data_IF_747715729266
#
_entry.id   IF_747715729266
#
_cell.length_a   1.000
_cell.length_b   1.000
_cell.length_c   1.000
_cell.angle_alpha   90.00
_cell.angle_beta   90.00
_cell.angle_gamma   90.00
#
_symmetry.space_group_name_H-M   'P 1'
#
loop_
_entity.id
_entity.type
_entity.pdbx_description
1 polymer ?
#
# COMPACT_ATOMS: atom_id res chain seq x y z
N UNK A 1 -12.87 12.94 20.26
CA UNK A 1 -11.72 12.50 19.57
C UNK A 1 -11.85 10.80 20.34
N UNK A 2 -12.53 10.02 19.78
CA UNK A 2 -12.33 8.67 19.82
C UNK A 2 -11.10 8.08 19.52
N UNK A 3 -10.29 7.73 20.61
CA UNK A 3 -9.05 6.70 19.84
C UNK A 3 -9.57 6.15 19.30
N UNK A 4 -9.43 5.75 17.95
CA UNK A 4 -9.46 4.72 16.81
C UNK A 4 -8.21 3.63 17.20
N UNK A 5 -8.65 2.62 18.03
CA UNK A 5 -7.33 1.35 18.21
C UNK A 5 -7.23 1.35 16.77
N UNK A 6 -6.08 1.06 16.22
CA UNK A 6 -5.73 0.81 14.85
C UNK A 6 -5.95 -0.44 15.01
N UNK A 7 -6.82 -1.09 13.74
CA UNK A 7 -7.05 -2.30 13.73
C UNK A 7 -5.89 -2.72 12.88
N UNK A 8 -5.48 -4.13 13.37
CA UNK A 8 -4.50 -5.03 12.68
C UNK A 8 -4.54 -4.93 11.05
N UNK A 9 -3.87 -5.30 10.17
CA UNK A 9 -3.56 -4.51 8.53
C UNK A 9 -4.77 -6.44 8.28
N UNK A 10 -4.85 -5.75 6.95
CA UNK A 10 -5.64 -6.84 6.57
C UNK A 10 -4.90 -7.87 5.86
N UNK A 11 -4.31 -9.09 6.42
CA UNK A 11 -3.31 -9.91 5.47
C UNK A 11 -3.56 -10.77 4.35
N UNK A 12 -3.33 -10.47 3.11
CA UNK A 12 -3.11 -10.97 1.98
C UNK A 12 -2.21 -11.67 1.61
N UNK A 13 -0.81 -11.45 2.36
CA UNK A 13 0.21 -11.52 1.57
C UNK A 13 0.51 -13.11 1.53
N UNK A 14 1.75 -13.28 0.60
CA UNK A 14 2.18 -15.20 0.46
C UNK A 14 0.78 -15.81 -0.31
N UNK A 15 -0.48 -14.99 -0.49
CA UNK A 15 -1.58 -15.64 -0.96
C UNK A 15 -1.40 -16.32 -2.65
N UNK A 16 0.05 -15.90 -3.10
CA UNK A 16 -0.06 -16.27 -5.13
C UNK A 16 -1.32 -15.29 -5.36
N UNK A 17 -1.22 -14.04 -5.04
CA UNK A 17 -2.45 -13.68 -5.55
C UNK A 17 -1.80 -12.91 -7.14
N UNK A 18 -3.13 -12.99 -8.01
CA UNK A 18 -2.11 -12.96 -9.40
C UNK A 18 -2.91 -11.46 -9.69
N UNK A 19 -4.16 -11.58 -9.58
CA UNK A 19 -5.00 -10.15 -9.36
C UNK A 19 -5.97 -9.57 -8.44
N UNK A 20 -5.92 -8.18 -8.21
CA UNK A 20 -6.30 -7.66 -7.10
C UNK A 20 -7.78 -8.37 -6.75
N UNK A 21 -8.87 -9.17 -7.56
CA UNK A 21 -9.84 -9.13 -7.63
C UNK A 21 -9.83 -10.77 -6.86
N UNK A 22 -9.10 -11.47 -6.92
CA UNK A 22 -8.69 -12.48 -5.96
C UNK A 22 -8.62 -12.27 -3.92
N UNK A 23 -8.50 -10.76 -4.18
CA UNK A 23 -8.87 -10.93 -2.54
C UNK A 23 -10.66 -10.73 -1.84
N UNK A 24 -11.24 -10.74 -2.62
CA UNK A 24 -12.31 -10.92 -2.58
C UNK A 24 -13.00 -12.32 -2.28
N UNK A 25 -12.13 -13.19 -2.90
CA UNK A 25 -12.70 -14.64 -3.33
C UNK A 25 -11.99 -15.62 -2.08
N UNK A 26 -10.68 -15.37 -1.52
CA UNK A 26 -9.74 -15.23 -1.05
C UNK A 26 -10.24 -15.34 0.69
N UNK A 27 -10.28 -16.63 1.67
CA UNK A 27 -10.36 -16.06 2.69
C UNK A 27 -8.94 -15.46 3.67
N UNK A 28 -9.37 -14.61 4.50
CA UNK A 28 -8.72 -13.35 5.20
C UNK A 28 -7.49 -14.60 5.67
N UNK A 29 -6.31 -14.45 5.84
CA UNK A 29 -5.71 -15.13 7.09
C UNK A 29 -5.69 -14.85 7.96
N UNK A 30 -5.80 -15.38 9.48
CA UNK A 30 -6.26 -15.21 10.65
C UNK A 30 -4.65 -14.80 11.40
N UNK A 31 -4.54 -13.55 11.02
CA UNK A 31 -3.38 -12.43 11.58
C UNK A 31 -3.49 -12.89 13.35
N UNK A 32 -2.52 -12.58 13.86
CA UNK A 32 -1.81 -12.70 15.49
C UNK A 32 -3.08 -12.28 16.39
N UNK A 33 -3.12 -11.26 15.41
CA UNK A 33 -4.64 -10.37 16.37
C UNK A 33 -5.97 -10.33 15.44
N UNK A 34 -6.94 -10.89 16.23
CA UNK A 34 -8.29 -11.27 14.88
C UNK A 34 -8.48 -9.48 14.64
N UNK A 35 -8.94 -9.70 13.34
CA UNK A 35 -9.27 -8.44 12.56
C UNK A 35 -10.77 -8.36 13.02
N UNK A 36 -11.06 -6.51 13.49
CA UNK A 36 -12.32 -6.64 13.58
C UNK A 36 -13.25 -6.36 12.39
N UNK A 37 -14.68 -6.38 12.03
CA UNK A 37 -15.19 -6.59 10.89
C UNK A 37 -16.90 -5.92 11.72
N UNK A 38 -17.10 -4.89 10.67
CA UNK A 38 -18.76 -4.03 10.63
C UNK A 38 -19.66 -5.37 10.43
N UNK A 39 -21.11 -4.74 10.55
CA UNK A 39 -22.22 -5.35 10.75
C UNK A 39 -22.37 -5.65 8.94
N UNK A 40 -22.02 -4.88 8.31
CA UNK A 40 -21.75 -5.81 6.45
C UNK A 40 -21.26 -6.43 6.23
N UNK A 41 -19.85 -7.07 6.98
CA UNK A 41 -18.88 -8.21 7.01
C UNK A 41 -17.44 -7.55 6.96
N UNK A 42 -17.65 -5.87 5.61
CA UNK A 42 -16.72 -5.42 5.75
C UNK A 42 -15.53 -4.83 7.04
N UNK A 43 -13.97 -4.69 6.73
CA UNK A 43 -13.03 -4.94 7.49
C UNK A 43 -13.02 -3.51 8.04
N UNK A 44 -12.71 -3.25 9.38
CA UNK A 44 -12.25 -1.78 10.02
C UNK A 44 -10.89 -1.10 9.89
N UNK A 45 -10.10 -2.31 9.10
CA UNK A 45 -8.76 -1.70 9.06
C UNK A 45 -7.93 -0.33 7.93
N UNK A 46 -7.25 0.28 8.50
CA UNK A 46 -6.99 1.17 7.87
C UNK A 46 -5.38 1.13 7.31
N UNK A 47 -4.79 -0.30 6.85
CA UNK A 47 -4.40 -1.00 6.70
C UNK A 47 -4.28 -2.69 5.88
N UNK A 48 -3.99 -2.16 4.69
CA UNK A 48 -3.48 -3.54 3.24
C UNK A 48 -1.95 -4.03 3.36
N UNK A 49 -2.27 -5.21 3.63
CA UNK A 49 -0.68 -6.20 3.48
C UNK A 49 -0.94 -7.04 2.30
N UNK A 50 -0.70 -6.98 1.19
CA UNK A 50 -0.20 -7.36 -0.20
C UNK A 50 1.43 -7.98 -0.47
N UNK A 51 2.13 -7.93 0.14
CA UNK A 51 3.16 -8.61 0.01
C UNK A 51 3.40 -10.07 -0.05
N UNK A 52 4.78 -10.30 -0.99
CA UNK A 52 5.10 -11.98 -1.30
C UNK A 52 3.70 -12.45 -2.47
N UNK A 53 3.54 -11.38 -2.94
CA UNK A 53 2.47 -12.14 -4.28
C UNK A 53 3.05 -12.14 -5.64
N UNK A 54 2.26 -11.89 -6.60
CA UNK A 54 2.12 -12.01 -7.88
C UNK A 54 1.74 -10.98 -8.60
N UNK A 55 1.31 -9.49 -8.33
CA UNK A 55 1.04 -8.48 -9.01
C UNK A 55 1.90 -8.31 -9.88
N UNK A 56 0.97 -7.93 -11.12
CA UNK A 56 1.52 -6.93 -11.74
C UNK A 56 0.81 -5.95 -12.35
N UNK A 57 -0.16 -5.56 -12.18
CA UNK A 57 -1.03 -4.27 -11.92
C UNK A 57 -1.94 -4.22 -10.91
N UNK A 58 -2.53 -2.76 -11.06
CA UNK A 58 -3.39 -2.43 -9.70
C UNK A 58 -5.23 -2.60 -10.24
N UNK A 59 -5.43 -2.99 -11.32
CA UNK A 59 -6.49 -2.73 -12.35
C UNK A 59 -7.75 -3.49 -11.20
N UNK A 60 -8.82 -2.39 -11.32
CA UNK A 60 -9.90 -2.66 -10.50
C UNK A 60 -9.27 -2.15 -8.75
N UNK A 61 -8.62 -2.20 -8.22
CA UNK A 61 -8.31 -1.58 -6.99
C UNK A 61 -9.23 -0.71 -5.86
N UNK A 62 -9.39 -0.03 -6.62
CA UNK A 62 -10.57 1.11 -5.85
C UNK A 62 -11.91 0.02 -5.62
N UNK A 63 -12.66 -0.62 -6.76
CA UNK A 63 -13.54 -1.20 -7.05
C UNK A 63 -13.31 -2.35 -5.39
N UNK A 64 -12.10 -3.41 -6.03
CA UNK A 64 -11.92 -4.02 -4.44
C UNK A 64 -11.70 -3.46 -3.22
N UNK A 65 -11.02 -2.77 -3.29
CA UNK A 65 -10.99 -1.58 -1.70
C UNK A 65 -11.90 -1.16 -0.94
N UNK A 66 -12.97 -1.15 -1.84
CA UNK A 66 -14.59 -0.57 -1.34
C UNK A 66 -15.04 -1.70 -0.89
N UNK A 67 -15.32 -2.87 -1.47
CA UNK A 67 -15.95 -4.00 -1.31
C UNK A 67 -15.16 -4.63 0.11
N UNK A 68 -13.64 -4.63 0.29
CA UNK A 68 -13.15 -5.06 1.46
C UNK A 68 -13.04 -4.14 2.84
N UNK A 69 -13.03 -3.05 2.58
CA UNK A 69 -13.06 -2.10 3.71
C UNK A 69 -14.43 -1.35 3.94
N UNK A 70 -14.75 -1.25 5.29
CA UNK A 70 -15.50 -0.83 5.19
C UNK A 70 -15.72 1.31 5.43
N UNK A 71 -14.40 1.70 5.37
CA UNK A 71 -13.81 2.57 5.16
C UNK A 71 -13.05 2.82 4.34
N UNK A 72 -12.94 2.90 2.79
CA UNK A 72 -11.49 2.93 1.88
C UNK A 72 -11.00 4.15 1.92
N UNK A 73 -12.04 5.34 1.95
CA UNK A 73 -10.93 6.47 2.68
C UNK A 73 -10.18 6.81 3.53
N UNK A 74 -10.42 6.16 4.60
CA UNK A 74 -9.87 5.95 5.73
C UNK A 74 -8.16 5.08 5.71
N UNK A 75 -7.97 4.32 4.28
CA UNK A 75 -6.67 3.66 4.08
C UNK A 75 -5.51 4.11 4.16
N UNK A 76 -4.72 4.01 5.02
CA UNK A 76 -3.26 4.83 6.16
C UNK A 76 -1.92 4.25 5.23
N UNK A 77 -2.14 2.68 4.95
CA UNK A 77 -1.08 2.26 4.91
C UNK A 77 -1.13 1.38 3.57
N UNK A 78 -0.32 0.80 2.56
CA UNK A 78 -0.59 -0.44 1.79
C UNK A 78 1.10 -0.72 2.00
N UNK A 79 1.18 -2.14 1.51
CA UNK A 79 2.76 -2.77 1.70
C UNK A 79 1.78 -3.61 0.53
N UNK A 80 2.85 -3.34 -0.90
CA UNK A 80 3.06 -3.71 -2.35
C UNK A 80 4.36 -4.49 -2.42
N UNK A 81 5.44 -4.65 -0.97
CA UNK A 81 6.53 -5.32 -1.17
C UNK A 81 6.68 -6.74 -2.01
N UNK A 82 7.67 -7.16 -2.61
CA UNK A 82 8.13 -8.46 -3.18
C UNK A 82 6.61 -8.78 -3.88
N UNK A 83 6.35 -7.84 -5.08
CA UNK A 83 5.76 -8.61 -6.29
C UNK A 83 5.83 -8.17 -7.52
N UNK A 84 5.54 -8.14 -8.50
CA UNK A 84 5.99 -8.09 -10.24
C UNK A 84 5.57 -6.52 -10.71
N UNK A 85 4.87 -5.58 -9.87
CA UNK A 85 5.14 -4.46 -10.11
C UNK A 85 5.73 -3.73 -11.40
N UNK A 86 5.84 -3.26 -12.36
CA UNK A 86 6.30 -2.32 -12.95
C UNK A 86 6.80 -1.11 -13.15
N UNK A 87 5.47 -0.74 -12.76
CA UNK A 87 5.42 1.06 -12.66
C UNK A 87 4.24 1.46 -11.37
N UNK A 88 4.40 2.32 -10.93
CA UNK A 88 3.62 3.05 -10.00
C UNK A 88 2.20 3.40 -10.68
N UNK A 89 0.97 2.61 -9.88
CA UNK A 89 -0.11 2.88 -10.64
C UNK A 89 -1.05 4.08 -9.72
N UNK A 90 -1.74 5.28 -11.02
CA UNK A 90 -1.87 6.58 -10.54
C UNK A 90 -3.32 6.40 -9.41
N UNK A 91 -3.69 4.93 -9.57
CA UNK A 91 -4.55 4.37 -8.60
C UNK A 91 -4.81 4.96 -6.96
N UNK A 92 -3.46 4.66 -6.85
CA UNK A 92 -2.56 4.91 -5.36
C UNK A 92 -2.70 6.35 -5.32
N UNK A 93 -2.95 7.38 -5.61
CA UNK A 93 -3.07 8.80 -5.43
C UNK A 93 -4.71 8.67 -5.38
N UNK A 94 -5.33 7.92 -5.46
CA UNK A 94 -7.12 7.89 -5.03
C UNK A 94 -6.77 8.08 -3.45
N UNK A 95 -6.27 7.68 -2.73
CA UNK A 95 -6.34 7.88 -0.98
C UNK A 95 -5.89 8.85 -0.62
N UNK A 96 -6.41 9.50 0.01
CA UNK A 96 -5.87 10.52 0.30
C UNK A 96 -5.49 10.70 1.64
N UNK A 97 -5.81 9.56 2.37
CA UNK A 97 -5.43 10.11 3.80
C UNK A 97 -4.37 8.53 3.74
N UNK A 98 -3.84 7.84 2.38
CA UNK A 98 -2.34 7.34 2.27
C UNK A 98 -1.21 8.00 3.55
N UNK A 99 -0.29 7.29 3.85
CA UNK A 99 0.80 7.67 4.66
C UNK A 99 2.29 7.06 4.85
N UNK A 100 1.89 5.77 4.29
CA UNK A 100 2.73 4.69 4.32
C UNK A 100 2.25 3.96 2.65
N UNK A 101 3.72 3.60 2.33
CA UNK A 101 3.42 3.16 0.73
C UNK A 101 4.93 2.27 0.62
N UNK A 102 4.70 1.01 1.04
CA UNK A 102 6.03 -0.35 0.85
C UNK A 102 5.70 -0.78 -0.62
N UNK A 103 6.98 -0.41 -1.49
CA UNK A 103 6.95 -0.52 -3.15
C UNK A 103 8.63 -1.72 -3.55
N UNK A 104 9.64 -1.82 -2.15
CA UNK A 104 10.43 -2.56 -2.67
C UNK A 104 10.04 -3.96 -3.18
N UNK A 105 11.59 -4.67 -3.74
CA UNK A 105 11.15 -5.96 -4.12
C UNK A 105 10.07 -6.15 -5.40
N UNK A 106 9.68 -4.98 -5.85
CA UNK A 106 9.15 -4.68 -7.29
C UNK A 106 10.18 -4.73 -8.25
N UNK A 107 9.77 -4.81 -9.50
CA UNK A 107 10.39 -4.18 -10.96
C UNK A 107 10.13 -2.86 -11.30
N UNK A 108 10.13 -1.90 -10.37
CA UNK A 108 9.65 -0.60 -10.73
C UNK A 108 11.07 -0.17 -10.94
N UNK A 109 10.67 0.61 -11.94
CA UNK A 109 12.41 1.46 -12.12
C UNK A 109 12.62 2.47 -10.86
N UNK A 110 13.97 3.25 -10.45
CA UNK A 110 14.26 3.92 -9.87
C UNK A 110 13.10 5.28 -9.76
N UNK A 111 12.35 5.71 -9.17
CA UNK A 111 10.99 6.67 -9.56
C UNK A 111 12.08 7.76 -9.99
N UNK A 112 11.86 8.47 -11.37
CA UNK A 112 11.89 9.65 -11.59
C UNK A 112 11.17 10.78 -11.13
N UNK A 113 11.81 11.85 -11.31
CA UNK A 113 11.34 13.33 -10.79
C UNK A 113 9.60 13.20 -11.38
N UNK A 114 9.77 12.83 -12.48
CA UNK A 114 7.83 13.05 -13.69
C UNK A 114 6.97 11.70 -12.52
N UNK A 115 7.31 10.71 -11.81
CA UNK A 115 6.90 9.95 -11.29
C UNK A 115 6.19 10.43 -9.73
N UNK A 116 7.33 11.01 -9.00
CA UNK A 116 7.73 11.53 -7.92
C UNK A 116 6.72 12.45 -7.92
N UNK A 117 6.06 13.26 -9.02
CA UNK A 117 5.42 14.82 -9.01
C UNK A 117 4.32 13.93 -8.96
N UNK A 118 3.97 12.69 -9.69
CA UNK A 118 2.81 12.08 -9.83
C UNK A 118 2.37 12.10 -8.36
N UNK A 119 3.09 11.53 -7.35
CA UNK A 119 2.83 11.81 -6.11
C UNK A 119 3.33 13.28 -5.11
N UNK A 120 3.83 13.80 -5.86
CA UNK A 120 3.79 15.15 -5.75
C UNK A 120 3.20 16.33 -5.81
N UNK A 121 1.99 16.85 -4.79
CA UNK A 121 1.98 17.91 -3.61
C UNK A 121 3.28 17.92 -2.70
N UNK A 122 4.26 17.39 -3.63
CA UNK A 122 5.87 16.87 -2.66
C UNK A 122 6.90 17.59 -3.13
N UNK A 123 6.97 18.36 -2.07
CA UNK A 123 8.94 17.99 -2.19
C UNK A 123 9.92 17.21 -1.61
N UNK A 124 11.02 16.78 -2.41
CA UNK A 124 12.00 15.62 -1.71
C UNK A 124 12.82 16.67 -0.66
N UNK A 125 12.97 16.02 0.34
CA UNK A 125 13.56 16.30 1.78
C UNK A 125 15.06 15.38 1.66
N UNK A 126 16.08 15.96 1.79
CA UNK A 126 17.04 15.20 1.54
C UNK A 126 17.55 15.05 3.45
N UNK A 127 17.14 13.72 3.83
CA UNK A 127 17.32 13.61 4.98
C UNK A 127 18.51 12.17 4.92
N UNK A 128 18.96 12.74 5.79
CA UNK A 128 20.29 11.45 5.85
C UNK A 128 20.07 10.00 6.69
N UNK A 129 18.98 8.86 6.28
CA UNK A 129 19.43 7.85 6.63
C UNK A 129 19.08 6.68 5.38
N UNK A 130 19.87 5.85 5.30
CA UNK A 130 19.29 5.10 3.60
C UNK A 130 18.17 4.25 3.77
N UNK A 131 17.22 4.45 4.52
CA UNK A 131 16.22 3.36 4.20
C UNK A 131 14.62 3.81 3.67
N UNK A 132 14.42 4.89 3.68
CA UNK A 132 13.42 5.50 3.76
C UNK A 132 13.03 6.90 2.47
N UNK A 133 12.60 6.63 1.38
CA UNK A 133 12.49 7.89 0.84
C UNK A 133 10.81 8.53 1.31
N UNK A 134 10.97 9.53 1.93
CA UNK A 134 9.73 10.35 2.47
C UNK A 134 9.02 11.30 0.48
N UNK A 135 7.81 11.34 0.80
CA UNK A 135 7.13 12.29 -0.04
C UNK A 135 5.54 13.00 0.72
N UNK A 136 5.43 13.84 0.15
CA UNK A 136 3.94 14.62 0.86
C UNK A 136 2.85 14.86 -0.41
N UNK A 137 1.66 13.77 0.11
CA UNK A 137 0.01 14.47 -0.72
C UNK A 137 0.24 15.96 0.05
N UNK A 138 -0.95 16.54 -1.25
CA UNK A 138 -1.70 17.66 -0.96
C UNK A 138 -1.35 17.98 0.81
N UNK A 139 -1.79 17.18 1.66
CA UNK A 139 -2.31 17.23 2.97
C UNK A 139 -1.53 16.47 3.50
N UNK A 140 -0.75 15.69 3.31
CA UNK A 140 0.03 14.73 4.12
C UNK A 140 1.17 14.02 3.67
N UNK A 141 2.38 13.85 4.56
CA UNK A 141 3.52 13.21 4.55
C UNK A 141 3.26 11.81 4.17
N UNK A 142 3.67 11.04 3.04
CA UNK A 142 3.57 9.70 2.12
C UNK A 142 5.33 9.05 2.69
N UNK A 143 5.29 8.36 3.80
CA UNK A 143 6.50 7.42 3.73
C UNK A 143 6.55 6.64 2.52
N UNK A 144 7.58 6.29 1.61
CA UNK A 144 7.76 4.99 0.44
C UNK A 144 9.04 4.63 0.86
N UNK A 145 8.81 3.43 0.82
CA UNK A 145 10.23 2.73 1.19
C UNK A 145 10.25 1.70 -0.34
N UNK A 146 11.17 2.03 -1.29
CA UNK A 146 11.86 1.69 -2.63
C UNK A 146 13.18 1.21 -2.62
N UNK A 147 13.04 0.48 -3.00
CA UNK A 147 14.20 -0.49 -3.46
C UNK A 147 15.88 0.44 -3.95
N UNK A 148 15.86 1.47 -4.09
CA UNK A 148 17.34 2.12 -4.33
C UNK A 148 18.70 1.98 -3.83
N UNK A 149 18.40 0.84 -2.90
CA UNK A 149 19.72 0.43 -2.35
C UNK A 149 20.50 -1.20 -2.61
N UNK A 150 19.18 -1.99 -3.33
CA UNK A 150 19.29 -3.47 -3.41
C UNK A 150 20.39 -3.70 -4.23
N UNK A 151 20.57 -2.69 -5.73
CA UNK A 151 21.31 -3.02 -6.82
C UNK A 151 22.64 -2.55 -6.83
N UNK A 152 23.37 -2.53 -5.17
CA UNK A 152 24.34 -2.08 -5.27
C UNK A 152 25.32 -3.65 -4.61
N UNK A 153 24.45 -4.44 -4.52
CA UNK A 153 24.87 -5.85 -3.81
C UNK A 153 24.33 -6.98 -4.58
N UNK A 154 24.38 -7.24 -5.50
CA UNK A 154 23.74 -8.11 -6.69
C UNK A 154 25.63 -8.29 -7.45
#
# INVERSE_FOLDING_TARGET
>A
MNNLVQEPPLPSSFQSIHVIQDLISKEPRIGLRPLRHSKSGKSLTQSLWLENNVLNDLKDFNNVVSQLLEHPENLAWIDLSFNNLTSTDPVLTTFFNLSVLYLHGNSIQPLGESDRLQYAGCQKVPYLEERHTTYYTKHKTLKIQDSTFFQQYA
#
